data_IF_126382848587
#
_entry.id   IF_126382848587
#
_cell.length_a   1.000
_cell.length_b   1.000
_cell.length_c   1.000
_cell.angle_alpha   90.00
_cell.angle_beta   90.00
_cell.angle_gamma   90.00
#
_symmetry.space_group_name_H-M   'P 1'
#
loop_
_entity.id
_entity.type
_entity.pdbx_description
1 polymer ?
#
# COMPACT_ATOMS: atom_id res chain seq x y z
N UNK A 1 58.84 -24.25 -26.45
CA UNK A 1 58.30 -23.09 -25.31
C UNK A 1 57.68 -21.69 -25.80
N UNK A 2 56.68 -22.26 -26.97
CA UNK A 2 56.35 -20.49 -27.46
C UNK A 2 55.61 -20.08 -26.71
N UNK A 3 56.07 -18.63 -26.20
CA UNK A 3 55.27 -17.74 -25.87
C UNK A 3 54.26 -16.52 -25.94
N UNK A 4 53.30 -17.03 -25.50
CA UNK A 4 52.28 -16.36 -25.62
C UNK A 4 51.92 -15.06 -25.47
N UNK A 5 52.32 -14.29 -26.62
CA UNK A 5 51.82 -12.69 -25.82
C UNK A 5 50.17 -12.15 -25.13
N UNK A 6 50.53 -11.50 -24.36
CA UNK A 6 49.14 -11.17 -23.85
C UNK A 6 48.62 -10.16 -24.94
N UNK A 7 47.49 -10.43 -25.05
CA UNK A 7 46.24 -9.60 -25.66
C UNK A 7 46.60 -7.99 -25.29
N UNK A 8 45.81 -7.36 -25.96
CA UNK A 8 46.39 -6.10 -25.77
C UNK A 8 44.60 -5.70 -25.53
N UNK A 9 44.69 -5.37 -23.92
CA UNK A 9 43.25 -4.76 -23.44
C UNK A 9 43.03 -3.30 -24.21
N UNK A 10 41.70 -3.31 -24.92
CA UNK A 10 41.52 -2.01 -25.06
C UNK A 10 41.27 -0.89 -24.42
N UNK A 11 42.14 -0.54 -24.39
CA UNK A 11 42.05 1.10 -23.26
C UNK A 11 40.50 1.63 -23.56
N UNK A 12 39.87 2.05 -22.80
CA UNK A 12 38.65 2.93 -23.44
C UNK A 12 39.24 4.32 -23.11
N UNK A 13 38.93 4.87 -24.17
CA UNK A 13 39.33 6.41 -24.46
C UNK A 13 38.71 7.45 -22.93
N UNK A 14 39.14 8.21 -22.40
CA UNK A 14 38.83 8.97 -21.14
C UNK A 14 37.59 9.55 -21.35
N UNK A 15 37.50 9.91 -22.41
CA UNK A 15 36.15 10.45 -22.44
C UNK A 15 35.08 9.41 -22.99
N UNK A 16 34.98 8.73 -23.14
CA UNK A 16 34.26 7.45 -23.45
C UNK A 16 33.91 7.29 -22.08
N UNK A 17 35.05 7.03 -21.24
CA UNK A 17 35.07 6.29 -19.65
C UNK A 17 34.18 7.70 -18.89
N UNK A 18 34.52 8.83 -18.89
CA UNK A 18 33.80 9.53 -18.46
C UNK A 18 32.00 9.44 -19.01
N UNK A 19 31.61 9.58 -20.45
CA UNK A 19 30.60 9.51 -20.74
C UNK A 19 29.91 8.11 -20.58
N UNK A 20 30.10 7.02 -20.05
CA UNK A 20 29.54 5.60 -19.63
C UNK A 20 29.24 6.10 -18.07
N UNK A 21 30.24 6.60 -17.57
CA UNK A 21 29.94 7.22 -15.60
C UNK A 21 28.92 8.06 -15.35
N UNK A 22 28.64 8.89 -16.65
CA UNK A 22 27.28 9.99 -16.75
C UNK A 22 26.14 8.86 -17.16
N UNK A 23 26.30 8.13 -17.98
CA UNK A 23 24.86 7.39 -18.43
C UNK A 23 24.94 6.19 -17.36
N UNK A 24 25.90 5.83 -16.33
CA UNK A 24 24.82 4.63 -15.89
C UNK A 24 24.75 5.71 -14.52
N UNK A 25 25.39 6.91 -14.29
CA UNK A 25 24.67 7.85 -12.95
C UNK A 25 23.09 7.87 -13.11
N UNK A 26 22.88 8.42 -14.45
CA UNK A 26 21.28 8.58 -14.87
C UNK A 26 20.59 7.43 -15.00
N UNK A 27 20.67 6.38 -15.61
CA UNK A 27 19.78 5.02 -15.45
C UNK A 27 20.05 4.67 -14.00
N UNK A 28 20.80 4.69 -13.22
CA UNK A 28 20.97 4.25 -11.68
C UNK A 28 19.88 5.22 -11.04
N UNK A 29 20.02 6.53 -11.14
CA UNK A 29 19.40 7.50 -10.34
C UNK A 29 17.63 7.14 -10.87
N UNK A 30 17.53 6.81 -12.57
CA UNK A 30 16.11 6.44 -12.77
C UNK A 30 15.97 5.52 -12.23
N UNK A 31 16.80 4.11 -12.17
CA UNK A 31 15.90 3.03 -11.85
C UNK A 31 15.51 3.66 -10.27
N UNK A 32 16.46 4.11 -9.38
CA UNK A 32 15.93 4.01 -7.86
C UNK A 32 14.85 5.02 -7.92
N UNK A 33 14.62 6.00 -8.98
CA UNK A 33 13.31 6.49 -8.40
C UNK A 33 11.73 6.06 -9.13
N UNK A 34 12.11 4.83 -10.03
CA UNK A 34 11.26 4.33 -10.49
C UNK A 34 11.27 3.17 -9.30
N UNK A 35 12.06 2.49 -8.70
CA UNK A 35 11.77 1.40 -7.85
C UNK A 35 11.48 1.86 -6.15
N UNK A 36 11.64 3.22 -5.64
CA UNK A 36 11.11 3.89 -4.78
C UNK A 36 9.11 3.77 -4.40
N UNK A 37 8.84 3.38 -5.51
CA UNK A 37 7.44 3.26 -5.46
C UNK A 37 6.78 2.12 -4.26
N UNK A 38 7.46 0.89 -5.51
CA UNK A 38 6.96 -0.37 -5.16
C UNK A 38 7.69 -0.91 -3.71
N UNK A 39 8.63 -0.09 -3.30
CA UNK A 39 9.02 -0.40 -2.18
C UNK A 39 8.47 0.46 -1.23
N UNK A 40 7.90 1.76 -1.47
CA UNK A 40 7.17 2.20 -0.43
C UNK A 40 5.92 1.35 -0.07
N UNK A 41 5.40 0.85 -1.34
CA UNK A 41 4.08 0.07 -0.80
C UNK A 41 4.15 -1.18 -0.44
N UNK A 42 5.64 -1.76 -0.66
CA UNK A 42 5.92 -2.58 0.28
C UNK A 42 6.20 -2.48 1.26
N UNK A 43 6.89 -1.57 1.85
CA UNK A 43 6.79 -1.29 3.43
C UNK A 43 5.61 -0.85 3.99
N UNK A 44 4.63 -0.31 3.45
CA UNK A 44 3.20 0.48 4.30
C UNK A 44 2.61 -0.80 4.09
N UNK A 45 2.18 -1.84 3.00
CA UNK A 45 1.54 -3.02 3.44
C UNK A 45 1.78 -3.84 4.80
N UNK A 46 3.84 -3.77 4.92
CA UNK A 46 3.84 -5.11 6.09
C UNK A 46 3.88 -4.37 7.11
N UNK A 47 4.18 -3.09 7.43
CA UNK A 47 3.67 -2.09 8.58
C UNK A 47 2.50 -1.67 8.77
N UNK A 48 1.75 -1.86 8.09
CA UNK A 48 0.35 -1.20 8.11
C UNK A 48 0.60 0.13 8.09
N UNK A 49 1.43 0.85 7.82
CA UNK A 49 1.17 2.26 7.84
C UNK A 49 0.58 3.14 7.33
N UNK A 50 0.36 4.18 7.33
CA UNK A 50 -1.33 5.16 7.00
C UNK A 50 -2.41 4.64 7.62
N UNK A 51 -2.52 3.19 7.55
CA UNK A 51 -3.67 2.56 7.91
C UNK A 51 -4.28 1.57 6.65
N UNK A 52 -3.20 0.91 5.96
CA UNK A 52 -3.35 0.14 5.25
C UNK A 52 -3.31 -1.40 5.59
N UNK A 53 -4.24 -2.03 4.97
CA UNK A 53 -5.20 -2.94 6.18
C UNK A 53 -4.24 -4.66 5.68
N UNK A 54 -3.69 -5.20 6.52
CA UNK A 54 -3.61 -6.47 6.40
C UNK A 54 -5.21 -7.53 6.10
N UNK A 55 -5.33 -8.01 4.83
CA UNK A 55 -6.45 -8.53 4.58
C UNK A 55 -5.64 -10.29 4.88
N UNK A 56 -6.57 -10.90 5.40
CA UNK A 56 -6.38 -12.54 6.06
C UNK A 56 -7.84 -13.43 5.10
N UNK A 57 -7.65 -13.65 4.51
CA UNK A 57 -8.79 -14.81 3.76
C UNK A 57 -9.55 -15.67 4.36
N UNK A 58 -8.97 -16.30 5.65
CA UNK A 58 -9.32 -16.98 6.77
C UNK A 58 -9.44 -16.38 7.99
N UNK A 59 -10.65 -16.62 8.91
CA UNK A 59 -10.52 -16.34 10.37
C UNK A 59 -9.93 -16.68 10.85
N UNK A 60 -9.64 -16.20 11.90
CA UNK A 60 -8.62 -16.96 13.26
C UNK A 60 -9.20 -18.41 13.33
N UNK A 61 -8.28 -19.70 13.59
CA UNK A 61 -8.72 -20.36 14.25
C UNK A 61 -8.59 -20.87 15.70
N UNK A 62 -8.04 -19.64 16.55
CA UNK A 62 -7.79 -19.09 17.91
C UNK A 62 -8.79 -17.85 18.36
N UNK A 63 -9.36 -18.17 19.17
CA UNK A 63 -10.09 -17.06 19.81
C UNK A 63 -9.47 -16.59 21.24
N UNK A 64 -8.64 -15.62 21.61
CA UNK A 64 -8.03 -15.26 22.78
C UNK A 64 -9.50 -14.80 23.55
N UNK A 65 -8.71 -15.17 24.82
CA UNK A 65 -9.79 -14.61 26.23
C UNK A 65 -9.79 -13.11 26.22
N UNK A 66 -8.56 -12.38 25.60
CA UNK A 66 -8.70 -10.89 25.24
C UNK A 66 -9.20 -10.40 24.42
N UNK A 67 -10.66 -8.95 24.95
CA UNK A 67 -11.61 -8.45 24.37
C UNK A 67 -10.87 -7.10 24.23
N UNK A 68 -11.43 -6.61 22.72
CA UNK A 68 -11.16 -4.95 22.07
C UNK A 68 -12.21 -4.42 21.96
N UNK A 69 -12.48 -3.43 21.53
CA UNK A 69 -13.19 -2.30 21.45
C UNK A 69 -13.39 -2.24 19.86
N UNK A 70 -13.82 -2.35 19.00
CA UNK A 70 -13.84 -2.16 17.63
C UNK A 70 -14.67 -1.18 17.06
N UNK A 71 -14.40 0.33 16.69
CA UNK A 71 -15.14 1.23 16.68
C UNK A 71 -15.17 1.30 14.79
N UNK A 72 -16.61 1.54 14.72
CA UNK A 72 -16.79 2.39 13.14
C UNK A 72 -16.83 3.56 12.86
N UNK A 73 -16.22 3.91 12.00
CA UNK A 73 -16.46 5.80 11.53
C UNK A 73 -17.45 5.77 10.27
N UNK A 74 -18.26 6.37 9.82
CA UNK A 74 -18.55 6.57 8.66
C UNK A 74 -18.55 7.92 8.48
N UNK A 75 -17.28 8.63 7.50
CA UNK A 75 -17.28 9.72 7.25
C UNK A 75 -18.03 9.89 5.71
N UNK A 76 -18.17 10.72 6.20
CA UNK A 76 -18.52 11.60 3.96
C UNK A 76 -17.72 12.81 3.51
N UNK A 77 -17.75 13.00 2.37
CA UNK A 77 -16.97 13.94 2.01
C UNK A 77 -18.06 15.79 2.00
N UNK A 78 -17.66 17.03 1.81
CA UNK A 78 -18.19 17.96 2.63
C UNK A 78 -18.76 18.14 0.70
N UNK A 79 -20.48 17.48 1.22
CA UNK A 79 -21.16 17.84 0.10
C UNK A 79 -21.77 16.74 -0.90
N UNK A 80 -21.06 15.75 -0.35
CA UNK A 80 -21.98 14.18 -0.67
C UNK A 80 -22.90 14.51 -0.21
N UNK A 81 -23.91 14.44 -1.13
CA UNK A 81 -25.77 14.23 -1.00
C UNK A 81 -25.96 13.00 0.00
N UNK A 82 -25.80 11.70 -0.78
CA UNK A 82 -25.91 10.88 0.04
C UNK A 82 -25.48 10.41 1.87
N UNK A 83 -27.31 9.70 2.48
CA UNK A 83 -26.74 9.86 3.67
C UNK A 83 -25.65 8.52 3.94
N UNK A 84 -24.97 8.26 4.69
CA UNK A 84 -23.91 7.35 5.24
C UNK A 84 -23.88 7.26 6.55
N UNK A 85 -24.60 5.90 7.40
CA UNK A 85 -24.00 5.31 8.68
C UNK A 85 -23.79 4.15 9.16
N UNK A 86 -23.10 3.95 10.06
CA UNK A 86 -23.20 2.44 10.49
C UNK A 86 -24.13 2.36 12.02
N UNK A 87 -24.92 0.82 11.46
CA UNK A 87 -25.82 0.88 12.17
C UNK A 87 -25.31 0.74 13.73
N UNK A 88 -24.05 0.09 14.03
CA UNK A 88 -23.55 0.06 15.30
C UNK A 88 -22.20 1.01 15.17
N UNK A 89 -22.17 1.72 16.11
CA UNK A 89 -20.69 2.45 16.07
C UNK A 89 -19.43 1.91 16.63
N UNK A 90 -20.11 0.94 18.17
CA UNK A 90 -18.58 0.32 18.68
C UNK A 90 -19.29 -0.80 19.05
N UNK A 91 -18.37 -2.20 18.87
CA UNK A 91 -18.54 -3.10 18.72
C UNK A 91 -17.56 -4.06 19.87
N UNK A 92 -18.02 -4.82 21.16
CA UNK A 92 -16.87 -5.32 21.94
C UNK A 92 -16.65 -6.55 21.58
N UNK A 93 -15.70 -7.28 20.90
CA UNK A 93 -15.30 -8.34 20.63
C UNK A 93 -13.97 -9.33 21.14
N UNK A 94 -13.76 -10.51 20.91
CA UNK A 94 -12.58 -11.76 21.90
C UNK A 94 -11.85 -11.63 19.88
N UNK A 95 -10.52 -11.24 20.34
CA UNK A 95 -9.34 -11.39 19.13
C UNK A 95 -9.97 -12.59 18.57
N UNK A 96 -9.48 -12.61 17.16
CA UNK A 96 -9.87 -14.07 16.54
C UNK A 96 -11.11 -14.12 15.96
N UNK A 97 -12.46 -13.23 16.69
CA UNK A 97 -14.03 -13.45 16.61
C UNK A 97 -14.15 -12.98 15.36
N UNK A 98 -15.27 -13.88 14.47
CA UNK A 98 -15.91 -12.94 13.41
C UNK A 98 -16.97 -12.39 13.79
N UNK A 99 -17.13 -11.24 13.20
CA UNK A 99 -17.99 -10.42 13.71
C UNK A 99 -18.53 -9.46 12.39
N UNK A 100 -19.41 -9.66 11.92
CA UNK A 100 -20.37 -9.08 10.93
C UNK A 100 -21.04 -7.41 11.71
N UNK A 101 -21.21 -6.87 10.82
CA UNK A 101 -21.34 -5.14 10.92
C UNK A 101 -22.18 -5.25 9.56
N UNK A 102 -23.19 -4.04 9.77
CA UNK A 102 -24.34 -3.27 8.86
C UNK A 102 -24.10 -1.97 8.61
N UNK A 103 -23.99 -1.59 7.63
CA UNK A 103 -24.12 0.15 6.82
C UNK A 103 -25.09 0.30 6.71
N UNK A 104 -25.59 1.64 6.33
CA UNK A 104 -26.97 2.07 5.97
C UNK A 104 -26.39 3.02 4.55
N UNK A 105 -26.53 3.09 3.73
CA UNK A 105 -26.41 4.42 2.59
C UNK A 105 -27.51 4.29 2.12
N UNK A 106 -27.99 5.53 1.95
CA UNK A 106 -29.62 6.38 1.44
C UNK A 106 -29.44 7.19 0.51
N UNK A 107 -29.50 7.36 -0.82
CA UNK A 107 -29.49 8.64 -1.50
C UNK A 107 -31.17 9.11 -1.45
N UNK A 108 -30.84 10.29 -0.87
CA UNK A 108 -32.43 11.26 -0.64
C UNK A 108 -32.68 12.48 -2.16
N UNK A 109 -31.99 11.66 -3.15
CA UNK A 109 -32.11 12.52 -4.16
C UNK A 109 -32.58 11.67 -6.00
N UNK A 110 -33.80 12.56 -6.38
CA UNK A 110 -34.34 12.25 -7.24
C UNK A 110 -33.14 11.74 -8.23
N UNK A 111 -32.03 11.61 -8.42
CA UNK A 111 -30.88 11.45 -9.60
C UNK A 111 -29.86 10.02 -9.13
N UNK A 112 -29.55 9.93 -10.21
CA UNK A 112 -28.35 9.07 -9.58
C UNK A 112 -27.27 9.57 -9.80
N UNK A 113 -26.24 9.39 -8.33
CA UNK A 113 -25.51 9.79 -7.94
C UNK A 113 -23.79 9.18 -7.66
N UNK A 114 -23.48 9.14 -8.17
CA UNK A 114 -22.12 8.09 -8.17
C UNK A 114 -20.77 8.48 -7.21
N UNK A 115 -20.65 7.79 -6.66
CA UNK A 115 -19.15 7.57 -4.98
C UNK A 115 -18.43 6.74 -5.08
N UNK A 116 -17.30 7.25 -4.45
CA UNK A 116 -16.26 6.02 -4.10
C UNK A 116 -16.02 6.16 -2.68
N UNK A 117 -16.14 5.10 -2.37
CA UNK A 117 -15.22 5.16 -0.69
C UNK A 117 -14.08 4.47 -0.67
N UNK A 118 -13.16 5.36 -0.08
CA UNK A 118 -12.21 4.32 0.81
C UNK A 118 -12.15 4.57 1.84
N UNK A 119 -11.08 3.04 2.80
CA UNK A 119 -11.54 2.65 3.63
C UNK A 119 -9.85 3.21 4.35
N UNK A 120 -9.47 2.86 5.91
CA UNK A 120 -8.62 2.85 6.45
C UNK A 120 -9.29 2.07 7.78
N UNK A 121 -7.90 1.67 8.01
CA UNK A 121 -8.45 1.17 9.70
C UNK A 121 -6.77 0.90 10.45
N UNK A 122 -7.05 1.25 11.61
CA UNK A 122 -5.66 2.11 12.55
C UNK A 122 -6.34 1.50 14.08
N UNK A 123 -5.76 0.94 14.56
CA UNK A 123 -5.44 0.80 16.30
C UNK A 123 -5.48 1.85 17.45
#
# INVERSE_FOLDING_TARGET
MSNQAPTPKKSIDPKSKTALQALSLVVFMGALAWASVPFYDWFCRVTGFGGVTNTADTGSDEILDQTITVRFDASKERGMPWEFKPMVREIEMRIGETGLVFYEAYNPTDRAVAGQASYNVAP
#
